data_IF_835068536308
#
_entry.id   IF_835068536308
#
_cell.length_a   1.000
_cell.length_b   1.000
_cell.length_c   1.000
_cell.angle_alpha   90.00
_cell.angle_beta   90.00
_cell.angle_gamma   90.00
#
_symmetry.space_group_name_H-M   'P 1'
#
loop_
_entity.id
_entity.type
_entity.pdbx_description
1 polymer ?
#
# COMPACT_ATOMS: atom_id res chain seq x y z
N UNK A 1 2.32 16.21 13.97
CA UNK A 1 2.25 17.08 12.89
C UNK A 1 2.83 16.23 11.50
N UNK A 2 1.60 16.37 10.69
CA UNK A 2 1.99 15.94 9.42
C UNK A 2 3.42 16.47 8.62
N UNK A 3 4.49 15.67 8.68
CA UNK A 3 4.79 16.34 7.22
C UNK A 3 4.75 16.82 6.14
N UNK A 4 5.40 17.95 5.41
CA UNK A 4 5.15 18.57 3.93
C UNK A 4 6.47 18.21 3.67
N UNK A 5 6.42 17.93 2.49
CA UNK A 5 7.67 16.99 1.90
C UNK A 5 7.43 17.89 0.41
N UNK A 6 8.41 18.06 -0.69
CA UNK A 6 8.49 18.04 -1.78
C UNK A 6 7.95 16.56 -2.55
N UNK A 7 6.64 16.80 -3.30
CA UNK A 7 6.22 15.97 -4.35
C UNK A 7 7.41 14.74 -5.07
N UNK A 8 8.16 15.18 -5.28
CA UNK A 8 9.40 14.41 -6.63
C UNK A 8 10.15 13.76 -5.05
N UNK A 9 9.99 14.29 -4.02
CA UNK A 9 10.90 13.56 -2.80
C UNK A 9 9.74 12.12 -2.59
N UNK A 10 8.51 12.52 -2.16
CA UNK A 10 7.84 11.84 -1.81
C UNK A 10 7.53 10.94 -2.66
N UNK A 11 7.44 10.92 -4.47
CA UNK A 11 7.20 10.16 -5.28
C UNK A 11 8.53 8.91 -5.54
N UNK A 12 9.56 9.89 -5.68
CA UNK A 12 10.93 9.01 -5.46
C UNK A 12 11.11 7.88 -4.29
N UNK A 13 10.53 8.57 -2.88
CA UNK A 13 10.83 7.62 -1.81
C UNK A 13 9.17 6.37 -2.11
N UNK A 14 8.38 6.44 -2.38
CA UNK A 14 7.22 5.96 -2.96
C UNK A 14 8.06 4.87 -3.98
N UNK A 15 8.59 5.47 -4.91
CA UNK A 15 9.24 4.20 -6.36
C UNK A 15 10.05 3.34 -5.41
N UNK A 16 10.87 3.81 -4.70
CA UNK A 16 11.82 2.93 -4.18
C UNK A 16 11.46 1.96 -3.06
N UNK A 17 10.53 2.07 -2.60
CA UNK A 17 9.80 1.12 -1.38
C UNK A 17 8.37 0.29 -2.61
N UNK A 18 7.42 0.99 -3.15
CA UNK A 18 6.28 0.28 -3.90
C UNK A 18 7.07 -0.61 -5.38
N UNK A 19 8.69 -0.56 -5.62
CA UNK A 19 8.71 -0.75 -7.09
C UNK A 19 7.39 -0.73 -8.40
N UNK A 20 7.77 0.44 -9.09
CA UNK A 20 7.12 1.04 -10.02
C UNK A 20 5.77 1.13 -9.84
N UNK A 21 5.62 1.75 -8.65
CA UNK A 21 4.24 2.30 -8.34
C UNK A 21 4.65 3.86 -8.74
N UNK A 22 3.76 4.57 -9.62
CA UNK A 22 3.92 6.23 -9.37
C UNK A 22 2.63 6.80 -8.27
N UNK A 23 3.47 7.54 -7.83
CA UNK A 23 2.35 9.02 -6.97
C UNK A 23 1.88 9.36 -8.19
N UNK A 24 0.57 9.84 -8.39
CA UNK A 24 -0.54 11.29 -8.94
C UNK A 24 -0.53 12.06 -8.42
N UNK A 25 0.16 13.37 -8.77
CA UNK A 25 -0.13 14.85 -7.89
C UNK A 25 -1.65 15.32 -8.37
N UNK A 26 -2.31 15.88 -7.52
CA UNK A 26 -3.49 16.70 -7.58
C UNK A 26 -2.77 18.02 -8.74
N UNK A 27 -3.72 18.32 -9.26
CA UNK A 27 -3.86 19.64 -9.86
C UNK A 27 -3.21 20.65 -9.17
N UNK A 28 -1.85 20.98 -9.93
CA UNK A 28 -0.99 22.44 -9.78
C UNK A 28 -0.11 21.49 -7.83
N UNK A 29 0.16 20.85 -7.25
CA UNK A 29 0.53 20.09 -6.24
C UNK A 29 1.75 19.79 -6.47
N UNK A 30 2.22 20.56 -5.38
CA UNK A 30 4.28 20.79 -5.34
C UNK A 30 4.57 20.14 -4.16
N UNK A 31 3.73 20.01 -3.20
CA UNK A 31 3.99 19.46 -1.85
C UNK A 31 2.85 18.33 -1.48
N UNK A 32 3.85 17.53 -0.46
CA UNK A 32 2.41 16.60 -0.26
C UNK A 32 2.29 16.47 1.38
N UNK A 33 1.09 16.60 1.67
CA UNK A 33 1.58 16.17 3.63
C UNK A 33 1.30 14.81 3.68
N UNK A 34 2.47 14.44 3.80
CA UNK A 34 2.89 13.03 4.15
C UNK A 34 4.38 12.86 3.93
N UNK A 35 4.67 11.63 4.04
CA UNK A 35 5.89 10.82 4.04
C UNK A 35 5.55 9.48 3.70
N UNK A 36 6.78 8.33 3.11
CA UNK A 36 7.27 6.91 2.92
C UNK A 36 7.81 7.07 4.31
N UNK A 37 7.36 5.52 4.40
CA UNK A 37 8.60 5.22 5.89
C UNK A 37 8.51 3.43 5.21
N UNK A 38 9.62 2.95 5.42
CA UNK A 38 9.58 1.72 5.21
C UNK A 38 10.60 0.85 6.33
N UNK A 39 10.30 -0.47 6.97
CA UNK A 39 10.62 -1.60 7.50
C UNK A 39 11.02 -2.54 7.10
N UNK A 40 12.24 -3.03 6.90
CA UNK A 40 12.76 -4.31 6.12
C UNK A 40 12.96 -5.49 7.11
N UNK A 41 12.30 -6.46 6.60
CA UNK A 41 12.79 -7.42 7.48
C UNK A 41 13.02 -8.99 6.43
N UNK A 42 14.23 -9.38 5.94
CA UNK A 42 14.53 -10.36 5.05
C UNK A 42 13.95 -10.19 3.76
N UNK A 43 12.78 -11.19 3.79
CA UNK A 43 12.07 -11.04 2.37
C UNK A 43 10.50 -10.54 2.60
N UNK A 44 10.68 -9.80 3.36
CA UNK A 44 9.31 -9.14 3.82
C UNK A 44 9.54 -7.67 3.64
N UNK A 45 8.93 -6.34 3.48
CA UNK A 45 8.59 -4.86 3.68
C UNK A 45 7.81 -4.60 4.15
N UNK A 46 7.42 -3.80 5.43
CA UNK A 46 6.35 -2.92 5.69
C UNK A 46 6.65 -1.88 5.22
N UNK A 47 5.95 -0.98 4.84
CA UNK A 47 5.69 0.38 3.94
C UNK A 47 4.14 1.55 4.37
N UNK A 48 4.85 2.24 5.30
CA UNK A 48 4.06 3.14 5.77
C UNK A 48 3.86 4.66 4.88
N UNK A 49 2.86 4.40 4.50
CA UNK A 49 2.52 5.44 3.40
C UNK A 49 1.60 6.41 3.68
N UNK A 50 1.68 7.92 3.92
CA UNK A 50 0.71 8.85 4.30
C UNK A 50 1.12 10.28 3.03
N UNK A 51 -0.07 10.30 2.61
CA UNK A 51 -0.06 11.63 1.53
C UNK A 51 -1.50 11.79 1.39
N UNK A 52 -1.68 13.18 0.42
CA UNK A 52 -2.71 13.81 -0.09
C UNK A 52 -2.70 14.09 -1.58
N UNK A 53 -1.83 12.91 -1.91
CA UNK A 53 -1.68 12.65 -3.66
C UNK A 53 -3.35 12.49 -3.96
N UNK A 54 -3.19 12.42 -5.48
CA UNK A 54 -4.21 12.40 -5.86
C UNK A 54 -4.67 10.72 -6.01
N UNK A 55 -4.13 9.62 -6.36
CA UNK A 55 -3.77 8.26 -6.69
C UNK A 55 -1.99 7.83 -6.57
N UNK A 56 -2.51 6.57 -5.81
CA UNK A 56 -0.84 5.66 -6.66
C UNK A 56 -1.39 4.79 -7.33
N UNK A 57 -0.63 4.58 -8.63
CA UNK A 57 -0.69 3.90 -10.23
C UNK A 57 -0.06 3.22 -10.57
N UNK A 58 -0.66 1.87 -10.29
CA UNK A 58 0.17 0.67 -11.16
C UNK A 58 -0.34 0.64 -12.71
N UNK A 59 0.87 1.15 -13.77
CA UNK A 59 -0.06 0.59 -14.67
C UNK A 59 0.91 -0.33 -15.78
N UNK A 60 0.84 -0.55 -16.99
CA UNK A 60 1.41 -1.95 -17.67
C UNK A 60 3.18 -1.45 -17.80
N UNK A 61 3.57 -0.16 -17.46
CA UNK A 61 4.51 -0.18 -17.96
C UNK A 61 5.76 -0.59 -16.48
N UNK A 62 4.85 -0.25 -15.45
CA UNK A 62 5.45 -0.64 -14.22
C UNK A 62 5.43 -2.34 -14.23
N UNK A 63 4.19 -2.68 -14.44
CA UNK A 63 4.29 -4.05 -14.71
C UNK A 63 5.55 -4.94 -15.34
N UNK A 64 5.94 -4.25 -16.67
CA UNK A 64 6.58 -4.92 -17.40
C UNK A 64 8.29 -4.47 -17.17
N UNK A 65 8.60 -3.49 -16.29
CA UNK A 65 9.68 -3.11 -15.63
C UNK A 65 10.31 -3.64 -14.48
N UNK A 66 9.14 -4.23 -13.57
CA UNK A 66 9.41 -5.43 -12.31
C UNK A 66 9.45 -6.51 -12.55
N UNK A 67 11.00 -6.46 -11.45
CA UNK A 67 11.59 -7.65 -11.22
C UNK A 67 11.52 -8.23 -10.22
N UNK A 68 10.51 -7.97 -9.79
CA UNK A 68 10.30 -8.41 -8.31
C UNK A 68 9.11 -8.63 -7.90
N UNK A 69 8.03 -9.47 -8.33
CA UNK A 69 6.18 -9.34 -8.03
C UNK A 69 5.86 -10.09 -6.85
N UNK A 70 5.23 -9.51 -6.49
CA UNK A 70 4.26 -8.93 -4.95
C UNK A 70 3.14 -8.89 -5.07
N UNK A 71 2.73 -9.95 -3.72
CA UNK A 71 1.20 -9.68 -3.24
C UNK A 71 1.62 -8.82 -1.91
N UNK A 72 0.37 -7.70 -1.79
CA UNK A 72 0.86 -6.72 -0.92
C UNK A 72 -0.35 -6.61 -0.11
N UNK A 73 -0.56 -6.96 1.21
CA UNK A 73 -1.82 -6.71 1.95
C UNK A 73 -1.46 -5.18 2.55
N UNK A 74 -2.72 -4.63 1.93
CA UNK A 74 -3.01 -3.17 2.51
C UNK A 74 -4.05 -2.76 3.63
N UNK A 75 -3.44 -1.83 4.64
CA UNK A 75 -4.22 -1.65 5.90
C UNK A 75 -4.74 -0.09 5.62
N UNK A 76 -5.99 0.11 5.53
CA UNK A 76 -5.96 1.98 5.75
C UNK A 76 -6.09 1.90 7.12
N UNK A 77 -5.21 2.85 7.55
CA UNK A 77 -5.24 3.89 8.91
C UNK A 77 -6.08 4.75 9.20
N UNK A 78 -5.83 5.87 8.14
CA UNK A 78 -6.61 6.84 8.17
C UNK A 78 -6.76 7.47 7.06
N UNK A 79 -8.26 8.29 7.04
CA UNK A 79 -8.82 8.49 5.65
C UNK A 79 -9.26 7.26 4.80
N UNK A 80 -9.81 8.03 3.79
CA UNK A 80 -10.56 6.59 3.38
C UNK A 80 -9.80 6.66 1.49
N UNK A 81 -10.05 5.09 1.48
CA UNK A 81 -8.96 4.75 -0.29
C UNK A 81 -9.70 3.94 -1.26
N UNK A 82 -10.03 4.49 -2.23
CA UNK A 82 -11.03 4.15 -3.38
C UNK A 82 -9.78 3.01 -4.17
N UNK A 83 -9.51 1.72 -3.99
CA UNK A 83 -9.14 0.46 -4.87
C UNK A 83 -9.88 0.58 -5.96
N UNK A 84 -9.33 0.41 -7.04
CA UNK A 84 -9.87 0.11 -8.48
C UNK A 84 -8.63 -1.07 -8.81
N UNK A 85 -8.57 -2.60 -8.71
CA UNK A 85 -7.85 -3.41 -8.85
C UNK A 85 -8.49 -5.14 -9.15
N UNK A 86 -7.96 -5.23 -10.32
CA UNK A 86 -8.28 -6.94 -10.51
C UNK A 86 -9.89 -6.84 -10.73
N UNK A 87 -10.03 -5.84 -11.49
CA UNK A 87 -11.91 -5.89 -12.10
C UNK A 87 -12.77 -5.83 -10.86
N UNK A 88 -12.34 -4.81 -9.86
CA UNK A 88 -12.80 -4.65 -9.02
C UNK A 88 -13.11 -3.29 -8.20
N UNK A 89 -14.20 -2.40 -8.28
CA UNK A 89 -13.80 -1.04 -7.01
C UNK A 89 -14.21 -1.39 -5.77
N UNK A 90 -13.02 -0.81 -4.48
CA UNK A 90 -13.28 -1.35 -3.37
C UNK A 90 -13.13 -0.27 -2.73
N UNK A 91 -14.18 0.52 -1.58
CA UNK A 91 -13.72 1.65 -0.42
C UNK A 91 -13.22 0.85 0.35
N UNK A 92 -12.01 1.03 0.95
CA UNK A 92 -11.57 1.24 2.48
C UNK A 92 -11.76 1.95 3.16
N UNK A 93 -12.26 1.47 4.32
CA UNK A 93 -12.73 2.95 5.70
C UNK A 93 -11.29 2.39 6.72
N UNK A 94 -11.16 3.14 7.70
CA UNK A 94 -9.90 3.23 8.61
C UNK A 94 -10.01 1.53 9.22
N UNK A 95 -9.20 0.83 8.93
CA UNK A 95 -9.02 -1.10 9.50
C UNK A 95 -9.68 -1.70 8.57
N UNK A 96 -10.07 -1.39 7.48
CA UNK A 96 -10.15 -2.19 6.15
C UNK A 96 -9.23 -2.96 5.65
N UNK A 97 -8.95 -3.70 5.08
CA UNK A 97 -7.69 -4.54 4.28
C UNK A 97 -8.02 -4.70 2.78
N UNK A 98 -6.99 -5.51 2.06
CA UNK A 98 -7.70 -5.85 0.59
C UNK A 98 -6.12 -6.58 0.45
N UNK A 99 -6.14 -7.65 -0.40
CA UNK A 99 -4.81 -7.98 -1.18
C UNK A 99 -4.74 -7.30 -2.76
N UNK A 100 -3.88 -6.65 -3.09
CA UNK A 100 -3.13 -6.42 -4.41
C UNK A 100 -2.03 -7.59 -4.96
N UNK A 101 -2.10 -7.59 -6.19
CA UNK A 101 -1.11 -8.40 -6.80
C UNK A 101 -0.69 -7.17 -7.95
N UNK A 102 0.41 -7.57 -7.95
CA UNK A 102 1.83 -6.15 -8.63
C UNK A 102 1.70 -6.91 -10.06
N UNK A 103 1.24 -7.83 -10.32
CA UNK A 103 1.46 -8.04 -11.84
C UNK A 103 -0.30 -7.37 -12.70
N UNK A 104 -0.61 -6.91 -12.22
CA UNK A 104 -2.49 -6.21 -12.41
C UNK A 104 -2.22 -4.85 -12.07
N UNK A 105 -2.67 -3.87 -13.39
CA UNK A 105 -2.92 -2.50 -12.95
C UNK A 105 -3.58 -2.33 -11.67
N UNK A 106 -3.33 -1.41 -10.74
CA UNK A 106 -4.35 -0.73 -9.98
C UNK A 106 -4.65 0.85 -9.29
N UNK A 107 -5.14 1.45 -9.50
CA UNK A 107 -4.98 2.43 -8.88
C UNK A 107 -5.63 2.70 -7.59
N UNK A 108 -5.29 3.36 -6.36
CA UNK A 108 -4.93 3.37 -5.10
C UNK A 108 -5.81 5.35 -4.88
N UNK A 109 -6.45 5.46 -4.83
CA UNK A 109 -7.23 6.55 -4.98
C UNK A 109 -7.51 7.29 -4.01
N UNK A 110 -7.08 8.44 -2.98
CA UNK A 110 -7.42 9.23 -1.89
C UNK A 110 -8.04 10.32 -2.09
N UNK A 111 -8.87 10.21 -1.14
CA UNK A 111 -9.45 11.44 -1.06
C UNK A 111 -8.67 12.93 -0.58
N UNK A 112 -9.06 14.39 -0.68
CA UNK A 112 -8.74 15.59 -1.17
C UNK A 112 -8.24 15.66 0.66
N UNK A 113 -8.57 15.48 1.58
CA UNK A 113 -7.92 15.37 3.07
C UNK A 113 -6.90 14.37 3.10
N UNK A 114 -6.59 13.32 2.37
CA UNK A 114 -5.19 12.49 2.37
C UNK A 114 -5.91 11.22 2.75
N UNK A 115 -4.53 10.00 3.11
CA UNK A 115 -4.83 9.40 4.38
C UNK A 115 -3.41 8.86 4.03
N UNK A 116 -3.72 7.32 5.00
CA UNK A 116 -2.23 6.92 5.45
C UNK A 116 -2.78 5.20 5.76
N UNK A 117 -2.10 3.85 5.01
CA UNK A 117 -2.16 2.86 4.52
C UNK A 117 -0.75 2.62 5.08
N UNK A 118 -1.01 0.83 5.77
CA UNK A 118 -0.11 0.11 5.82
C UNK A 118 0.03 -0.79 4.49
N UNK A 119 0.97 -1.30 4.07
CA UNK A 119 1.29 -2.20 2.94
C UNK A 119 2.37 -3.34 3.32
N UNK A 120 1.97 -4.84 3.54
CA UNK A 120 2.71 -5.67 3.88
C UNK A 120 3.64 -6.06 2.43
N UNK A 121 4.50 -6.44 2.00
CA UNK A 121 4.90 -6.90 0.83
C UNK A 121 4.96 -8.35 0.62
N UNK A 122 4.78 -9.12 0.19
CA UNK A 122 4.85 -10.72 0.29
C UNK A 122 5.19 -11.15 -1.44
N UNK A 123 6.81 -12.13 -0.82
CA UNK A 123 6.93 -12.22 -2.83
C UNK A 123 5.78 -13.28 -3.14
N UNK A 124 5.55 -12.89 -4.28
CA UNK A 124 4.32 -13.21 -4.93
C UNK A 124 3.92 -14.99 -5.10
N UNK A 125 5.21 -15.17 -5.52
CA UNK A 125 5.33 -16.74 -5.71
C UNK A 125 5.36 -17.60 -4.88
N UNK A 126 6.00 -17.21 -3.22
CA UNK A 126 5.89 -17.51 -2.03
C UNK A 126 4.53 -17.85 -1.13
N UNK A 127 3.77 -16.88 -1.59
CA UNK A 127 3.07 -16.66 -1.36
C UNK A 127 1.41 -17.61 -1.97
N UNK A 128 1.38 -17.37 -3.08
CA UNK A 128 0.48 -18.27 -4.33
C UNK A 128 0.48 -19.52 -4.19
N UNK A 129 2.26 -20.04 -3.61
CA UNK A 129 1.94 -21.71 -3.41
C UNK A 129 1.51 -22.00 -1.90
N UNK A 130 1.53 -20.91 -0.71
CA UNK A 130 0.97 -21.46 0.56
C UNK A 130 -0.90 -21.42 0.23
N UNK A 131 -0.96 -20.49 -0.39
CA UNK A 131 -2.61 -20.42 -0.77
C UNK A 131 -3.14 -21.30 -1.57
N UNK A 132 -2.31 -22.03 -2.51
CA UNK A 132 -2.96 -22.96 -3.69
C UNK A 132 -3.44 -22.34 -4.40
N UNK A 133 -3.14 -21.22 -5.18
CA UNK A 133 -4.54 -20.82 -5.95
C UNK A 133 -5.19 -20.01 -5.34
N UNK A 134 -6.07 -20.42 -4.44
CA UNK A 134 -7.32 -20.27 -3.86
C UNK A 134 -7.39 -18.45 -2.83
N UNK A 135 -6.68 -17.43 -3.72
CA UNK A 135 -7.19 -15.77 -2.81
C UNK A 135 -7.92 -15.09 -3.61
N UNK A 136 -9.03 -14.34 -3.31
CA UNK A 136 -9.51 -13.27 -3.61
C UNK A 136 -9.09 -11.85 -3.09
N UNK A 137 -8.18 -11.78 -4.98
CA UNK A 137 -7.46 -10.43 -5.14
C UNK A 137 -8.66 -9.22 -5.40
N UNK A 138 -8.16 -7.55 -4.35
CA UNK A 138 -8.89 -7.25 -4.92
C UNK A 138 -10.40 -7.07 -3.75
N UNK A 139 -10.47 -7.96 -3.05
CA UNK A 139 -11.70 -7.64 -2.32
C UNK A 139 -11.78 -7.44 -1.07
N UNK A 140 -12.40 -6.23 -0.43
CA UNK A 140 -12.34 -5.86 0.69
C UNK A 140 -12.11 -7.42 1.94
N UNK A 141 -11.38 -6.94 2.71
CA UNK A 141 -11.50 -7.61 4.08
C UNK A 141 -11.73 -6.14 5.42
N UNK A 142 -13.51 -6.27 5.80
CA UNK A 142 -13.76 -5.33 6.77
C UNK A 142 -13.20 -5.80 8.44
N UNK A 143 -12.56 -4.22 8.88
CA UNK A 143 -12.18 -3.99 10.18
C UNK A 143 -12.21 -5.67 10.86
N UNK A 144 -13.40 -6.22 10.94
CA UNK A 144 -14.05 -6.74 11.88
C UNK A 144 -13.59 -8.29 11.27
N UNK A 145 -12.56 -8.45 10.17
CA UNK A 145 -12.50 -10.00 10.36
C UNK A 145 -10.82 -10.19 10.89
N UNK A 146 -11.22 -10.99 11.14
CA UNK A 146 -9.89 -11.64 12.35
C UNK A 146 -8.78 -11.99 11.66
N UNK A 147 -8.42 -12.48 11.27
CA UNK A 147 -7.23 -12.62 10.08
C UNK A 147 -6.79 -11.28 10.11
N UNK A 148 -7.36 -10.55 9.55
CA UNK A 148 -7.29 -9.02 9.00
C UNK A 148 -6.67 -8.40 10.08
N UNK A 149 -7.24 -8.08 11.35
CA UNK A 149 -6.90 -7.25 13.00
C UNK A 149 -5.82 -7.76 13.20
N UNK A 150 -5.60 -9.25 12.80
CA UNK A 150 -4.19 -10.02 13.28
C UNK A 150 -2.84 -9.60 12.88
N UNK A 151 -2.97 -9.24 11.24
CA UNK A 151 -1.92 -9.40 10.46
C UNK A 151 -1.45 -7.76 10.55
N UNK A 152 -2.57 -6.88 10.46
CA UNK A 152 -2.67 -5.43 11.29
C UNK A 152 -1.87 -4.82 11.91
N UNK A 153 -2.18 -5.95 13.15
CA UNK A 153 -1.83 -5.39 14.73
C UNK A 153 -0.05 -5.84 14.43
N UNK A 154 0.36 -6.63 13.33
CA UNK A 154 1.52 -7.49 13.51
C UNK A 154 2.42 -5.92 12.66
N UNK A 155 1.66 -6.06 11.86
CA UNK A 155 2.61 -4.61 10.53
C UNK A 155 2.72 -3.40 11.54
N UNK A 156 1.29 -3.47 12.49
CA UNK A 156 1.47 -1.79 13.49
C UNK A 156 2.79 -1.93 14.03
N UNK A 157 3.27 -3.40 15.06
CA UNK A 157 3.88 -3.70 16.05
C UNK A 157 5.53 -3.66 15.46
N UNK A 158 5.35 -4.16 14.13
CA UNK A 158 6.72 -4.10 13.24
C UNK A 158 6.78 -2.86 12.79
N UNK A 159 6.15 -1.59 12.60
CA UNK A 159 6.42 -0.45 12.17
C UNK A 159 7.35 0.24 12.57
N UNK A 160 6.00 0.64 14.04
CA UNK A 160 6.66 1.25 15.25
C UNK A 160 7.69 1.08 15.71
N UNK A 161 8.40 -0.19 15.72
CA UNK A 161 9.39 -0.82 16.51
C UNK A 161 9.32 -0.80 17.66
N UNK A 162 9.87 -1.89 17.95
CA UNK A 162 10.02 -2.36 19.83
C UNK A 162 10.81 -1.14 19.84
N UNK A 163 11.02 -0.11 20.27
CA UNK A 163 11.79 0.82 21.67
C UNK A 163 12.80 -0.45 22.39
N UNK A 164 12.56 -1.67 22.51
CA UNK A 164 13.84 -2.19 23.17
C UNK A 164 13.71 -3.63 22.83
N UNK A 165 15.18 -4.18 22.71
CA UNK A 165 16.21 -5.11 22.86
C UNK A 165 17.43 -4.94 22.16
#
# INVERSE_FOLDING_TARGET
MTELVEFERWSNDLGQVCRHYEGIARRRQRHVAGRIKVRRFDKLDVADVSGDVQCIRRDYNGIRRDDSEHIFFITQLEGKLNVDHNDRRTSLGKGDSLLLDSTKIGDLGFEETGGRLLSLHMPRQMFLAVCKGSVEIGKRLSLNHPMAQAIQQQMLRFSLGDDNT
#
